data_IF_345624741587
#
_entry.id   IF_345624741587
#
_cell.length_a   1.000
_cell.length_b   1.000
_cell.length_c   1.000
_cell.angle_alpha   90.00
_cell.angle_beta   90.00
_cell.angle_gamma   90.00
#
_symmetry.space_group_name_H-M   'P 1'
#
loop_
_entity.id
_entity.type
_entity.pdbx_description
1 polymer ?
#
# COMPACT_ATOMS: atom_id res chain seq x y z
N UNK A 1 -9.93 -12.19 9.45
CA UNK A 1 -9.28 -10.87 10.05
C UNK A 1 -9.54 -10.53 9.03
N UNK A 2 -9.68 -10.09 7.87
CA UNK A 2 -9.91 -9.08 6.70
C UNK A 2 -11.32 -8.63 7.05
N UNK A 3 -12.65 -9.64 7.03
CA UNK A 3 -13.84 -9.92 6.81
C UNK A 3 -14.14 -8.41 8.41
N UNK A 4 -13.57 -8.59 9.68
CA UNK A 4 -13.91 -7.89 11.01
C UNK A 4 -13.22 -6.71 10.67
N UNK A 5 -12.08 -6.81 9.80
CA UNK A 5 -11.37 -4.97 9.57
C UNK A 5 -12.92 -4.38 9.16
N UNK A 6 -13.15 -5.10 7.46
CA UNK A 6 -14.02 -4.55 6.76
C UNK A 6 -15.22 -4.25 7.99
N UNK A 7 -15.70 -4.81 8.63
CA UNK A 7 -16.81 -4.76 8.82
C UNK A 7 -16.81 -3.47 10.13
N UNK A 8 -15.42 -3.15 10.78
CA UNK A 8 -15.19 -1.88 11.66
C UNK A 8 -15.26 -0.90 10.89
N UNK A 9 -14.59 -0.71 9.18
CA UNK A 9 -14.37 0.41 9.15
C UNK A 9 -15.62 0.70 8.37
N UNK A 10 -16.56 0.04 8.00
CA UNK A 10 -18.26 0.13 7.57
C UNK A 10 -19.09 0.89 8.83
N UNK A 11 -18.61 0.20 9.88
CA UNK A 11 -19.11 1.24 11.00
C UNK A 11 -18.98 1.99 11.42
N UNK A 12 -17.62 2.71 11.27
CA UNK A 12 -17.10 3.49 11.87
C UNK A 12 -17.25 4.78 10.78
N UNK A 13 -17.88 4.06 9.17
CA UNK A 13 -17.31 5.05 8.11
C UNK A 13 -18.07 6.83 8.27
N UNK A 14 -19.34 6.34 8.66
CA UNK A 14 -20.21 7.38 8.70
C UNK A 14 -19.29 8.65 9.79
N UNK A 15 -18.88 8.08 10.98
CA UNK A 15 -18.15 9.35 11.62
C UNK A 15 -17.60 9.58 11.27
N UNK A 16 -16.33 9.20 10.86
CA UNK A 16 -15.57 9.33 9.63
C UNK A 16 -15.74 10.45 8.93
N UNK A 17 -16.87 10.40 8.13
CA UNK A 17 -17.64 11.10 6.68
C UNK A 17 -17.85 12.62 7.95
N UNK A 18 -18.07 12.41 9.09
CA UNK A 18 -18.44 13.59 9.73
C UNK A 18 -17.72 14.75 10.74
N UNK A 19 -16.36 14.04 10.58
CA UNK A 19 -15.51 14.01 11.25
C UNK A 19 -14.21 14.90 9.95
N UNK A 20 -13.98 14.01 9.05
CA UNK A 20 -13.24 14.81 8.17
C UNK A 20 -14.16 15.37 7.27
N UNK A 21 -13.65 16.54 7.04
CA UNK A 21 -13.76 17.79 5.60
C UNK A 21 -13.25 17.75 4.97
N UNK A 22 -13.51 17.34 3.56
CA UNK A 22 -12.97 17.45 2.42
C UNK A 22 -12.60 18.35 1.70
N UNK A 23 -11.32 18.80 1.42
CA UNK A 23 -11.51 20.58 0.78
C UNK A 23 -11.28 20.22 -0.60
N UNK A 24 -12.38 21.15 -0.81
CA UNK A 24 -13.33 21.18 -2.30
C UNK A 24 -11.93 21.77 -3.77
N UNK A 25 -11.00 22.64 -2.96
CA UNK A 25 -9.94 22.78 -3.80
C UNK A 25 -8.40 22.00 -3.84
N UNK A 26 -8.17 21.03 -4.93
CA UNK A 26 -7.60 19.80 -4.74
C UNK A 26 -6.71 20.38 -5.96
N UNK A 27 -5.71 20.21 -6.30
CA UNK A 27 -4.69 19.95 -7.08
C UNK A 27 -4.82 18.34 -7.93
N UNK A 28 -5.46 18.63 -8.67
CA UNK A 28 -6.30 17.07 -9.21
C UNK A 28 -4.94 16.25 -10.20
N UNK A 29 -3.44 17.50 -10.41
CA UNK A 29 -2.45 17.09 -11.46
C UNK A 29 -1.76 15.39 -10.98
N UNK A 30 -1.18 14.36 -11.46
CA UNK A 30 -1.05 13.61 -11.47
C UNK A 30 0.25 13.40 -10.58
N UNK A 31 -0.04 12.69 -9.71
CA UNK A 31 0.88 12.65 -8.03
C UNK A 31 2.31 11.91 -8.68
N UNK A 32 2.39 11.15 -9.54
CA UNK A 32 3.09 10.41 -9.79
C UNK A 32 4.09 9.39 -9.39
N UNK A 33 3.18 8.72 -8.27
CA UNK A 33 4.22 7.39 -7.44
C UNK A 33 4.71 6.53 -7.62
N UNK A 34 4.26 5.95 -8.64
CA UNK A 34 4.92 4.94 -9.21
C UNK A 34 6.24 5.37 -10.13
N UNK A 35 5.76 6.37 -10.99
CA UNK A 35 7.25 7.12 -11.71
C UNK A 35 8.09 7.60 -10.75
N UNK A 36 8.11 7.68 -9.80
CA UNK A 36 9.34 8.23 -8.80
C UNK A 36 9.65 7.25 -8.25
N UNK A 37 8.91 5.83 -8.39
CA UNK A 37 9.68 4.50 -7.72
C UNK A 37 10.57 4.26 -8.85
N UNK A 38 9.84 4.09 -10.32
CA UNK A 38 10.54 3.48 -11.51
C UNK A 38 12.08 4.08 -11.58
N UNK A 39 11.91 6.33 -11.18
CA UNK A 39 13.14 6.76 -11.64
C UNK A 39 14.38 6.47 -10.44
N UNK A 40 13.82 5.88 -9.41
CA UNK A 40 15.08 5.15 -8.37
C UNK A 40 16.18 4.57 -8.69
N UNK A 41 17.42 4.90 -8.76
CA UNK A 41 18.60 4.00 -9.35
C UNK A 41 18.69 3.09 -8.29
N UNK A 42 17.78 2.94 -7.20
CA UNK A 42 18.54 1.67 -6.28
C UNK A 42 17.89 0.14 -7.07
N UNK A 43 19.14 -0.50 -6.53
CA UNK A 43 18.61 -1.96 -7.43
C UNK A 43 17.13 -2.82 -6.47
N UNK A 44 16.85 -2.52 -5.67
CA UNK A 44 16.07 -2.80 -5.56
C UNK A 44 15.06 -1.58 -4.93
N UNK A 45 13.49 -1.51 -5.54
CA UNK A 45 12.87 -0.06 -5.67
C UNK A 45 12.01 -0.58 -4.61
N UNK A 46 11.81 0.21 -3.52
CA UNK A 46 11.21 -0.57 -2.03
C UNK A 46 10.53 0.76 -1.78
N UNK A 47 9.32 0.39 -1.08
CA UNK A 47 8.30 1.42 -0.87
C UNK A 47 8.09 0.71 0.70
N UNK A 48 8.87 1.82 1.49
CA UNK A 48 8.87 1.77 2.86
C UNK A 48 8.08 1.82 4.04
N UNK A 49 7.53 0.81 4.12
CA UNK A 49 5.58 1.06 5.23
C UNK A 49 6.28 1.36 6.62
N UNK A 50 5.32 2.66 7.34
CA UNK A 50 5.57 3.06 8.66
C UNK A 50 4.49 2.55 9.08
N UNK A 51 4.66 1.81 10.19
CA UNK A 51 3.06 1.32 11.07
C UNK A 51 3.93 1.17 12.60
N UNK A 52 2.86 1.04 13.08
CA UNK A 52 2.83 1.11 14.54
C UNK A 52 2.59 0.21 15.33
N UNK A 53 1.47 -0.77 14.86
CA UNK A 53 0.57 -1.77 15.17
C UNK A 53 1.10 -2.88 14.02
N UNK A 54 0.53 -3.62 14.60
CA UNK A 54 -0.63 -4.86 13.31
C UNK A 54 -1.00 -6.29 13.85
N UNK A 55 -2.13 -6.70 13.39
CA UNK A 55 -2.94 -7.73 14.01
C UNK A 55 -1.79 -8.84 14.49
N UNK A 56 -1.00 -8.75 13.78
CA UNK A 56 0.30 -10.40 13.94
C UNK A 56 1.33 -10.11 14.83
N UNK A 57 1.85 -9.01 14.70
CA UNK A 57 2.75 -8.48 15.66
C UNK A 57 2.87 -7.71 16.62
N UNK A 58 1.23 -7.43 16.81
CA UNK A 58 1.14 -6.19 18.34
C UNK A 58 1.88 -5.00 18.05
N UNK A 59 2.28 -3.98 18.92
CA UNK A 59 3.19 -2.95 18.81
C UNK A 59 4.47 -3.72 18.50
N UNK A 60 4.90 -2.88 17.75
CA UNK A 60 6.20 -3.35 16.75
C UNK A 60 7.34 -2.00 16.71
N UNK A 61 6.99 -0.99 17.50
CA UNK A 61 7.96 0.02 18.13
C UNK A 61 6.75 0.93 18.90
N UNK A 62 6.91 0.61 20.45
CA UNK A 62 6.86 1.33 21.60
C UNK A 62 6.82 2.94 21.18
N UNK A 63 8.18 3.60 20.90
CA UNK A 63 8.93 4.77 20.83
C UNK A 63 8.44 5.19 19.30
N UNK A 64 7.25 5.33 19.32
CA UNK A 64 6.75 5.31 17.69
C UNK A 64 7.01 7.40 17.34
N UNK A 65 8.52 7.58 16.56
CA UNK A 65 8.76 8.91 16.10
C UNK A 65 8.22 8.94 14.39
N UNK A 66 7.27 9.32 14.13
CA UNK A 66 7.12 9.42 12.84
C UNK A 66 7.87 9.88 12.00
N UNK A 67 8.26 11.28 11.91
CA UNK A 67 9.27 11.90 11.29
C UNK A 67 10.42 11.59 11.41
N UNK A 68 10.67 10.99 12.50
CA UNK A 68 12.26 10.51 12.41
C UNK A 68 12.08 8.86 11.53
N UNK A 69 11.28 8.29 11.56
CA UNK A 69 11.21 6.73 10.43
C UNK A 69 11.32 7.27 9.27
N UNK A 70 10.34 8.43 8.82
CA UNK A 70 10.37 8.87 7.40
C UNK A 70 11.94 9.31 6.63
N UNK A 71 12.57 10.15 8.17
CA UNK A 71 13.57 10.91 8.06
C UNK A 71 14.75 9.87 8.09
N UNK A 72 14.89 8.39 8.39
CA UNK A 72 15.86 7.37 8.24
C UNK A 72 15.57 6.86 7.17
N UNK A 73 14.16 6.43 6.25
CA UNK A 73 14.17 5.89 5.31
C UNK A 73 14.79 7.14 4.52
N UNK A 74 14.11 8.05 4.14
CA UNK A 74 14.45 8.85 3.14
C UNK A 74 16.15 8.79 2.85
N UNK A 75 17.01 8.54 4.10
CA UNK A 75 18.42 8.66 4.15
C UNK A 75 19.19 7.21 4.01
N UNK A 76 18.15 6.11 3.94
CA UNK A 76 18.64 4.88 3.06
C UNK A 76 18.22 4.93 2.21
N UNK A 77 17.89 5.58 1.23
CA UNK A 77 17.64 5.73 -0.31
C UNK A 77 16.18 5.38 -0.44
N UNK A 78 15.27 4.87 0.42
CA UNK A 78 13.59 4.82 -0.17
C UNK A 78 12.83 6.52 -0.43
N UNK A 79 12.28 6.09 -1.58
CA UNK A 79 11.91 7.19 -2.61
C UNK A 79 10.16 7.12 -2.19
N UNK A 80 9.94 6.34 -1.60
CA UNK A 80 8.33 6.41 -1.66
C UNK A 80 8.03 5.36 -0.18
N UNK A 81 7.05 5.72 0.92
CA UNK A 81 6.80 5.90 2.10
C UNK A 81 5.29 5.33 1.85
N UNK A 82 5.02 3.94 2.37
CA UNK A 82 3.46 3.70 2.93
C UNK A 82 3.55 3.98 4.22
N UNK A 83 2.52 4.78 4.34
CA UNK A 83 1.97 5.03 5.73
C UNK A 83 0.38 4.21 6.08
N UNK A 84 0.81 3.59 7.47
CA UNK A 84 -0.96 3.45 7.98
C UNK A 84 -1.63 4.11 8.68
N UNK A 85 -3.09 4.29 7.97
CA UNK A 85 -3.75 5.27 8.21
C UNK A 85 -5.10 4.44 8.87
N UNK A 86 -4.99 3.16 9.03
CA UNK A 86 -6.10 2.51 10.05
C UNK A 86 -5.56 2.35 11.58
N UNK A 87 -6.94 2.44 12.23
CA UNK A 87 -6.76 3.21 13.24
C UNK A 87 -7.20 2.31 14.54
N UNK A 88 -7.30 1.55 14.12
CA UNK A 88 -8.15 0.35 15.13
C UNK A 88 -7.18 -1.10 15.23
N UNK A 89 -7.04 -1.90 14.29
CA UNK A 89 -5.70 -2.59 14.32
C UNK A 89 -4.18 -2.54 13.95
N UNK A 90 -4.20 -1.41 13.33
CA UNK A 90 -2.49 -0.91 12.96
C UNK A 90 -2.35 0.06 14.13
N UNK A 91 -3.36 0.81 14.98
CA UNK A 91 -2.89 1.87 15.18
C UNK A 91 -2.22 3.77 14.47
N UNK A 92 -2.85 3.49 13.24
CA UNK A 92 -2.72 4.41 12.51
C UNK A 92 -3.56 5.50 12.52
N UNK A 93 -3.54 7.00 12.23
CA UNK A 93 -3.65 8.16 11.78
C UNK A 93 -3.87 8.77 10.59
N UNK A 94 -4.46 9.32 10.26
CA UNK A 94 -4.84 9.93 8.72
C UNK A 94 -3.79 11.32 8.61
N UNK A 95 -3.92 11.85 9.67
CA UNK A 95 -3.13 13.34 10.18
C UNK A 95 -1.33 12.64 9.89
N UNK A 96 -0.75 11.54 9.98
CA UNK A 96 0.51 11.14 9.30
C UNK A 96 0.90 11.47 8.23
N UNK A 97 0.33 11.35 7.17
CA UNK A 97 0.02 11.83 6.08
C UNK A 97 0.91 13.44 5.93
N UNK A 98 -0.36 14.33 6.54
CA UNK A 98 0.09 15.91 6.05
C UNK A 98 1.13 16.29 7.07
N UNK A 99 1.36 15.40 8.21
CA UNK A 99 2.82 15.63 9.22
C UNK A 99 3.98 15.70 8.09
N UNK A 100 4.12 14.09 7.61
CA UNK A 100 5.12 13.95 6.58
C UNK A 100 5.23 15.27 5.55
N UNK A 101 4.11 15.18 4.82
CA UNK A 101 4.58 15.80 3.74
C UNK A 101 4.74 17.66 3.66
N UNK A 102 4.12 18.07 4.86
CA UNK A 102 5.02 19.20 5.85
C UNK A 102 5.95 19.57 5.91
N UNK A 103 6.59 18.38 5.93
CA UNK A 103 8.04 18.26 6.40
C UNK A 103 9.20 18.02 5.15
N UNK A 104 8.71 17.14 4.52
CA UNK A 104 9.52 16.05 3.62
C UNK A 104 8.93 16.12 2.72
N UNK A 105 9.82 16.21 1.02
CA UNK A 105 9.29 15.70 -0.01
C UNK A 105 9.39 14.40 -0.64
N UNK A 106 8.62 13.77 -0.43
CA UNK A 106 8.32 12.21 -0.68
C UNK A 106 6.78 11.72 -0.93
N UNK A 107 6.93 10.50 -1.77
CA UNK A 107 6.01 10.27 -2.16
C UNK A 107 5.05 9.56 -1.57
N UNK A 108 3.47 9.19 -0.84
CA UNK A 108 3.26 8.46 0.11
C UNK A 108 2.11 7.19 -0.86
N UNK A 109 1.77 6.48 -0.30
CA UNK A 109 0.47 5.68 -0.33
C UNK A 109 -0.07 5.68 0.63
N UNK A 110 -0.81 5.68 0.66
CA UNK A 110 -1.92 5.94 2.09
C UNK A 110 -2.20 4.16 2.05
N UNK A 111 -1.83 3.63 3.36
CA UNK A 111 -1.97 2.40 3.57
C UNK A 111 -3.73 2.13 4.29
N UNK A 112 -4.77 1.78 3.72
CA UNK A 112 -5.75 1.51 4.40
C UNK A 112 -6.69 0.54 4.09
N UNK A 113 -7.76 0.54 4.67
CA UNK A 113 -9.09 -0.13 4.09
C UNK A 113 -10.08 0.19 3.42
N UNK A 114 -9.73 0.58 1.71
CA UNK A 114 -11.12 1.17 1.29
C UNK A 114 -12.08 0.65 0.72
N UNK A 115 -12.90 1.20 0.98
CA UNK A 115 -14.48 0.28 0.39
C UNK A 115 -15.52 1.30 0.73
N UNK A 116 -15.53 2.96 0.55
CA UNK A 116 -16.12 3.59 -0.32
C UNK A 116 -15.57 4.71 -0.56
N UNK A 117 -15.94 5.34 -2.02
CA UNK A 117 -15.72 6.45 -2.66
C UNK A 117 -14.93 7.78 -2.14
N UNK A 118 -15.63 8.14 -0.67
CA UNK A 118 -15.52 9.26 -0.04
C UNK A 118 -13.86 8.95 0.55
N UNK A 119 -13.51 8.26 0.57
CA UNK A 119 -12.15 7.64 1.43
C UNK A 119 -10.89 7.95 -0.06
N UNK A 120 -11.55 7.91 -0.85
CA UNK A 120 -10.54 8.67 -2.03
C UNK A 120 -9.99 9.72 -2.42
N UNK A 121 -11.38 10.55 -2.25
CA UNK A 121 -11.28 11.90 -1.82
C UNK A 121 -10.81 12.54 -0.82
N UNK A 122 -10.85 11.47 0.78
CA UNK A 122 -10.06 12.27 1.88
C UNK A 122 -8.70 11.89 1.30
N UNK A 123 -8.63 10.91 1.19
CA UNK A 123 -6.82 10.29 0.71
C UNK A 123 -6.09 11.71 -0.32
N UNK A 124 -6.43 12.04 -1.11
CA UNK A 124 -6.27 13.24 -2.14
C UNK A 124 -6.23 14.41 -0.96
N UNK A 125 -7.35 15.09 -0.09
CA UNK A 125 -7.19 15.76 0.61
C UNK A 125 -6.36 16.23 1.93
N UNK A 126 -5.88 14.56 2.45
CA UNK A 126 -5.01 14.32 2.84
C UNK A 126 -3.59 15.19 2.61
N UNK A 127 -3.15 14.70 1.25
CA UNK A 127 -1.93 14.95 0.78
C UNK A 127 -1.19 13.55 0.09
N UNK A 128 -2.04 12.60 0.27
CA UNK A 128 -1.82 10.91 0.06
C UNK A 128 -1.20 11.47 -1.78
N UNK A 129 -0.70 10.85 -2.33
CA UNK A 129 0.25 10.53 -3.78
C UNK A 129 -0.66 8.85 -4.62
N UNK A 130 -0.67 8.05 -3.55
CA UNK A 130 -1.56 6.44 -4.10
C UNK A 130 -1.88 6.42 -3.21
N UNK A 131 -3.23 5.33 -3.20
CA UNK A 131 -4.19 4.57 -2.45
C UNK A 131 -3.86 3.03 -2.42
N UNK A 132 -4.19 2.16 -1.75
CA UNK A 132 -4.07 1.14 -1.65
C UNK A 132 -5.79 0.68 -1.47
N UNK A 133 -6.21 -0.56 -2.84
CA UNK A 133 -7.13 -1.13 -2.68
C UNK A 133 -7.22 -3.01 -2.62
N UNK A 134 -7.53 -3.55 -1.85
CA UNK A 134 -7.68 -4.54 -1.66
C UNK A 134 -8.86 -5.29 -2.54
N UNK A 135 -8.24 -5.92 -3.57
CA UNK A 135 -9.08 -7.07 -4.32
C UNK A 135 -10.30 -7.38 -3.36
N UNK A 136 -9.84 -8.55 -2.83
CA UNK A 136 -10.64 -9.39 -1.31
C UNK A 136 -11.52 -8.83 -0.75
N UNK A 137 -11.80 -7.69 -0.30
CA UNK A 137 -12.69 -6.34 -0.07
C UNK A 137 -13.46 -6.03 -1.04
N UNK A 138 -13.43 -5.94 -2.15
CA UNK A 138 -13.92 -5.14 -3.27
C UNK A 138 -15.08 -6.47 -4.35
N UNK A 139 -15.44 -5.58 -4.91
CA UNK A 139 -16.90 -6.45 -6.29
C UNK A 139 -15.82 -5.50 -7.40
N UNK A 140 -15.60 -6.51 -8.49
CA UNK A 140 -15.34 -6.43 -9.73
C UNK A 140 -15.59 -4.91 -10.01
N UNK A 141 -16.75 -4.55 -9.99
CA UNK A 141 -17.31 -3.19 -10.45
C UNK A 141 -16.78 -2.17 -9.49
N UNK A 142 -16.42 -1.90 -7.95
CA UNK A 142 -16.19 -1.59 -7.41
C UNK A 142 -14.93 -0.85 -7.12
N UNK A 143 -13.90 -2.05 -7.93
CA UNK A 143 -12.58 -1.81 -8.26
C UNK A 143 -12.30 -0.93 -9.21
N UNK A 144 -12.98 -1.30 -10.48
CA UNK A 144 -13.08 -0.22 -11.30
C UNK A 144 -13.25 1.38 -11.13
N UNK A 145 -14.76 1.44 -10.63
CA UNK A 145 -15.41 2.45 -10.24
C UNK A 145 -14.11 3.13 -8.68
N UNK A 146 -13.45 2.35 -8.40
CA UNK A 146 -12.77 3.01 -7.23
C UNK A 146 -11.35 3.77 -8.01
N UNK A 147 -11.06 2.74 -9.29
CA UNK A 147 -9.58 3.16 -9.97
C UNK A 147 -9.74 4.20 -11.07
N UNK A 148 -11.31 4.39 -11.07
CA UNK A 148 -11.69 5.48 -12.08
C UNK A 148 -11.76 6.79 -10.96
N UNK A 149 -11.95 6.67 -10.06
CA UNK A 149 -12.30 8.06 -9.15
C UNK A 149 -10.84 8.19 -9.00
N UNK A 150 -9.80 7.64 -8.46
CA UNK A 150 -8.53 8.00 -8.53
C UNK A 150 -7.54 8.62 -9.09
N UNK A 151 -7.78 8.17 -10.53
CA UNK A 151 -7.34 8.53 -11.47
C UNK A 151 -7.66 10.14 -12.03
N UNK A 152 -9.10 10.15 -11.54
CA UNK A 152 -9.67 11.69 -11.73
C UNK A 152 -8.98 12.32 -10.93
N UNK A 153 -9.01 11.99 -9.50
CA UNK A 153 -8.21 13.08 -8.20
C UNK A 153 -6.59 12.79 -8.35
N UNK A 154 -5.88 12.72 -9.85
CA UNK A 154 -4.85 12.43 -9.94
C UNK A 154 -4.05 11.54 -8.74
N UNK A 155 -4.40 10.67 -8.50
CA UNK A 155 -3.98 9.41 -7.46
C UNK A 155 -3.83 8.36 -8.13
N UNK A 156 -2.25 7.34 -8.01
CA UNK A 156 -2.01 6.55 -8.25
C UNK A 156 -2.59 5.53 -7.82
N UNK A 157 -2.62 4.05 -7.94
CA UNK A 157 -3.56 3.12 -7.16
C UNK A 157 -2.64 1.64 -6.97
N UNK A 158 -2.24 1.42 -6.06
CA UNK A 158 -1.45 -0.07 -5.89
C UNK A 158 -3.01 -1.28 -5.52
N UNK A 159 -3.31 -2.22 -6.11
CA UNK A 159 -4.43 -2.87 -6.36
C UNK A 159 -3.54 -3.98 -6.24
N UNK A 160 -3.73 -4.38 -4.65
CA UNK A 160 -3.09 -5.62 -4.24
C UNK A 160 -4.40 -6.68 -3.97
N UNK A 161 -3.55 -7.86 -3.66
CA UNK A 161 -4.35 -9.60 -3.88
C UNK A 161 -3.40 -10.60 -2.79
N UNK A 162 -4.04 -11.83 -2.43
CA UNK A 162 -3.06 -13.04 -2.34
C UNK A 162 -3.59 -13.60 -2.80
N UNK A 163 -5.26 -13.73 -2.89
CA UNK A 163 -5.99 -15.05 -3.62
C UNK A 163 -5.80 -15.45 -4.90
N UNK A 164 -5.23 -16.60 -5.43
CA UNK A 164 -5.67 -16.57 -6.75
C UNK A 164 -7.08 -16.49 -7.20
N UNK A 165 -7.98 -16.54 -6.92
CA UNK A 165 -9.24 -16.31 -7.14
C UNK A 165 -9.94 -14.74 -7.59
N UNK A 166 -9.12 -14.16 -6.91
CA UNK A 166 -8.64 -12.31 -7.35
C UNK A 166 -8.55 -12.28 -8.85
N UNK A 167 -7.81 -13.35 -9.54
CA UNK A 167 -7.13 -12.83 -10.97
C UNK A 167 -8.05 -12.83 -11.90
N UNK A 168 -9.52 -13.34 -11.88
CA UNK A 168 -10.69 -12.91 -12.76
C UNK A 168 -10.83 -11.54 -12.78
N UNK A 169 -10.84 -10.68 -11.25
CA UNK A 169 -11.20 -9.09 -11.21
C UNK A 169 -10.23 -8.46 -11.82
N UNK A 170 -8.80 -8.95 -11.41
CA UNK A 170 -7.72 -7.93 -11.77
C UNK A 170 -7.07 -8.18 -13.15
N UNK A 171 -7.24 -9.16 -13.77
CA UNK A 171 -6.59 -9.28 -15.20
C UNK A 171 -6.76 -8.23 -16.51
N UNK A 172 -8.34 -7.51 -15.89
CA UNK A 172 -8.63 -6.11 -17.00
C UNK A 172 -8.91 -4.88 -16.73
N UNK A 173 -8.01 -4.79 -14.83
CA UNK A 173 -8.22 -3.53 -14.76
C UNK A 173 -7.25 -2.42 -15.15
N UNK A 174 -7.38 -1.17 -15.59
CA UNK A 174 -6.40 -0.47 -16.40
C UNK A 174 -5.36 0.30 -15.30
N UNK A 175 -4.58 -0.63 -15.21
CA UNK A 175 -3.49 -0.20 -13.80
C UNK A 175 -2.04 -0.86 -14.55
N UNK A 176 -0.96 -0.14 -14.54
CA UNK A 176 0.35 -0.63 -14.97
C UNK A 176 1.00 -1.43 -13.83
N UNK A 177 0.34 -1.34 -12.59
CA UNK A 177 1.12 -1.74 -11.19
C UNK A 177 -0.06 -2.14 -10.34
N UNK A 178 0.65 -3.58 -10.13
CA UNK A 178 -0.36 -4.39 -9.09
C UNK A 178 -0.04 -4.38 -7.78
N UNK A 179 -0.03 -4.83 -6.16
CA UNK A 179 0.58 -6.01 -5.48
C UNK A 179 0.13 -6.94 -5.05
N UNK A 180 0.96 -7.68 -5.00
CA UNK A 180 0.78 -9.16 -4.36
C UNK A 180 1.53 -10.00 -3.00
N UNK A 181 0.43 -9.72 -2.07
CA UNK A 181 0.87 -10.39 -0.79
C UNK A 181 0.90 -11.57 -0.32
N UNK A 182 2.77 -11.68 0.14
CA UNK A 182 3.00 -12.91 0.53
C UNK A 182 2.23 -13.64 2.12
N UNK A 183 1.51 -12.62 2.43
CA UNK A 183 0.51 -12.99 3.52
C UNK A 183 -0.98 -12.71 3.01
N UNK A 184 -1.47 -14.30 3.71
CA UNK A 184 -2.62 -14.15 3.73
C UNK A 184 -3.63 -13.62 4.73
N UNK A 185 -4.58 -12.41 4.16
CA UNK A 185 -5.71 -11.50 4.78
C UNK A 185 -6.19 -12.51 5.79
N UNK A 186 -6.59 -13.40 5.71
CA UNK A 186 -7.46 -14.26 6.41
C UNK A 186 -7.12 -15.13 7.54
N UNK A 187 -5.90 -15.45 7.22
CA UNK A 187 -5.25 -16.33 8.02
C UNK A 187 -3.79 -16.02 9.11
N UNK A 188 -3.33 -14.86 8.36
CA UNK A 188 -2.07 -14.24 8.65
C UNK A 188 -0.94 -14.45 8.38
N UNK A 189 -0.91 -15.93 8.00
CA UNK A 189 0.45 -16.67 7.51
C UNK A 189 1.15 -15.80 6.46
N UNK A 190 2.10 -15.97 6.40
CA UNK A 190 3.19 -15.70 5.77
C UNK A 190 4.04 -16.68 5.08
N UNK A 191 4.16 -17.03 3.26
CA UNK A 191 5.11 -17.46 2.49
C UNK A 191 5.75 -16.54 1.38
N UNK A 192 7.01 -16.41 1.50
CA UNK A 192 7.51 -15.96 0.91
C UNK A 192 7.80 -16.07 -0.88
N UNK A 193 7.61 -17.24 -0.64
CA UNK A 193 7.41 -18.15 -2.05
C UNK A 193 6.06 -16.98 -3.04
N UNK A 194 5.09 -17.41 -2.24
CA UNK A 194 3.62 -16.90 -2.55
C UNK A 194 3.45 -15.97 -4.03
N UNK A 195 4.24 -15.06 -3.98
CA UNK A 195 4.15 -14.05 -4.96
C UNK A 195 4.87 -14.47 -6.48
N UNK A 196 5.50 -15.09 -6.15
CA UNK A 196 6.23 -15.83 -7.46
C UNK A 196 5.56 -17.50 -7.91
N UNK A 197 5.08 -17.60 -6.90
CA UNK A 197 3.95 -19.21 -7.71
C UNK A 197 3.13 -18.46 -8.21
N UNK A 198 2.10 -17.02 -7.89
CA UNK A 198 0.82 -16.56 -8.04
C UNK A 198 1.57 -16.03 -9.91
N UNK A 199 2.16 -15.37 -9.82
CA UNK A 199 2.52 -14.83 -11.01
C UNK A 199 3.35 -15.58 -11.72
N UNK A 200 4.33 -16.94 -12.06
CA UNK A 200 4.26 -18.19 -12.36
C UNK A 200 3.38 -18.97 -13.14
N UNK A 201 1.99 -19.29 -12.47
CA UNK A 201 0.83 -19.84 -12.28
C UNK A 201 0.09 -19.05 -13.17
N UNK A 202 0.04 -17.58 -13.39
CA UNK A 202 -0.82 -16.47 -14.27
C UNK A 202 0.15 -16.08 -15.20
N UNK A 203 1.13 -16.17 -14.95
CA UNK A 203 1.63 -15.26 -16.27
C UNK A 203 1.45 -14.65 -17.74
N UNK A 204 0.34 -15.13 -18.30
CA UNK A 204 -0.72 -14.51 -19.43
C UNK A 204 -1.01 -13.32 -19.17
N UNK A 205 -1.66 -13.85 -17.62
CA UNK A 205 -2.90 -12.79 -17.11
C UNK A 205 -2.01 -11.54 -16.64
N UNK A 206 -1.04 -11.91 -16.18
CA UNK A 206 0.03 -10.79 -15.24
C UNK A 206 1.22 -10.19 -15.68
N UNK A 207 1.52 -10.68 -17.12
CA UNK A 207 3.22 -10.60 -18.03
C UNK A 207 2.70 -8.61 -18.31
N UNK A 208 1.83 -8.06 -18.40
CA UNK A 208 1.52 -6.77 -18.53
C UNK A 208 1.60 -5.63 -17.42
N UNK A 209 2.19 -6.10 -16.47
CA UNK A 209 1.79 -5.56 -14.49
C UNK A 209 3.56 -5.94 -14.23
N UNK A 210 3.84 -4.66 -13.60
CA UNK A 210 4.65 -4.58 -12.63
C UNK A 210 4.23 -4.80 -11.50
N UNK A 211 4.76 -5.70 -11.18
CA UNK A 211 4.11 -6.36 -9.81
C UNK A 211 5.49 -5.81 -8.54
N UNK A 212 4.25 -5.40 -7.03
CA UNK A 212 5.09 -5.02 -6.05
C UNK A 212 4.74 -6.62 -5.20
N UNK A 213 6.07 -6.85 -4.57
CA UNK A 213 5.92 -8.11 -3.56
C UNK A 213 5.75 -7.74 -2.20
N UNK A 214 4.86 -8.09 -1.74
CA UNK A 214 4.55 -7.45 -0.27
C UNK A 214 4.58 -8.29 1.07
N UNK A 215 5.17 -8.20 2.06
CA UNK A 215 5.38 -8.80 3.04
C UNK A 215 6.37 -10.24 3.28
N UNK A 216 7.03 -10.36 4.18
CA UNK A 216 8.02 -11.44 4.63
C UNK A 216 9.47 -11.44 4.13
N UNK A 217 9.39 -10.46 4.00
CA UNK A 217 11.09 -9.86 3.50
C UNK A 217 12.04 -9.88 4.42
N UNK A 218 12.86 -9.94 4.85
CA UNK A 218 13.74 -10.07 6.07
C UNK A 218 14.78 -10.12 6.27
N UNK A 219 15.56 -10.83 4.69
CA UNK A 219 17.28 -10.45 4.36
C UNK A 219 17.30 -10.25 3.08
N UNK A 220 18.16 -9.44 2.63
CA UNK A 220 18.40 -9.40 1.52
C UNK A 220 18.96 -10.60 -0.01
N UNK A 221 19.29 -11.63 0.67
CA UNK A 221 18.71 -12.68 -0.34
C UNK A 221 17.16 -13.02 -0.44
N UNK A 222 16.64 -12.54 0.19
CA UNK A 222 15.10 -12.97 -0.59
C UNK A 222 14.94 -11.94 -1.20
N UNK A 223 15.49 -10.62 -1.41
CA UNK A 223 14.93 -9.64 -2.31
C UNK A 223 15.94 -9.84 -3.63
N UNK A 224 16.98 -10.43 -3.39
CA UNK A 224 17.82 -10.89 -4.80
C UNK A 224 17.15 -12.17 -5.59
N UNK A 225 17.08 -13.04 -4.62
CA UNK A 225 15.65 -14.55 -5.20
C UNK A 225 14.79 -13.46 -6.10
N UNK A 226 13.86 -12.25 -5.52
CA UNK A 226 12.21 -12.30 -6.10
C UNK A 226 13.34 -11.15 -7.59
N UNK A 227 14.41 -10.72 -7.46
CA UNK A 227 14.93 -9.65 -8.53
C UNK A 227 15.46 -10.71 -9.56
N UNK A 228 16.35 -11.66 -9.29
CA UNK A 228 16.57 -12.67 -10.11
C UNK A 228 15.55 -13.28 -10.89
N UNK A 229 14.57 -13.17 -10.39
CA UNK A 229 12.95 -13.98 -11.22
C UNK A 229 12.22 -12.68 -11.64
N UNK A 230 13.16 -11.42 -11.82
CA UNK A 230 12.42 -10.39 -12.50
C UNK A 230 11.31 -9.36 -11.60
N UNK A 231 11.08 -9.58 -10.54
CA UNK A 231 10.54 -8.65 -9.97
C UNK A 231 11.81 -7.73 -8.79
N UNK A 232 11.44 -6.53 -8.93
CA UNK A 232 12.53 -5.44 -8.49
C UNK A 232 11.94 -4.29 -7.54
N UNK A 233 10.34 -4.83 -7.28
CA UNK A 233 9.34 -3.55 -6.51
C UNK A 233 9.23 -4.30 -5.45
N UNK A 234 9.38 -3.75 -4.18
CA UNK A 234 8.59 -4.14 -2.85
C UNK A 234 8.23 -3.33 -1.83
N UNK A 235 7.47 -3.81 -0.93
CA UNK A 235 6.32 -2.73 -0.18
C UNK A 235 6.94 -3.88 1.04
N UNK A 236 7.90 -3.18 1.99
CA UNK A 236 8.60 -3.18 2.98
C UNK A 236 8.18 -2.45 4.46
N UNK A 237 8.26 -3.09 5.60
CA UNK A 237 7.48 -2.16 6.91
C UNK A 237 8.41 -3.12 8.33
N UNK A 238 8.28 -4.26 8.85
CA UNK A 238 8.59 -4.74 9.64
C UNK A 238 10.25 -4.99 9.93
N UNK A 239 10.46 -5.33 9.02
CA UNK A 239 11.97 -5.68 8.69
C UNK A 239 13.19 -4.21 8.38
N UNK A 240 12.38 -3.44 7.93
CA UNK A 240 13.04 -2.19 7.82
C UNK A 240 13.05 -1.22 9.47
N UNK A 241 11.94 -1.46 9.81
CA UNK A 241 11.65 -1.03 11.41
C UNK A 241 12.52 -1.20 12.19
N UNK A 242 13.01 -2.99 12.07
CA UNK A 242 13.90 -3.64 13.12
C UNK A 242 15.10 -3.45 12.39
N UNK A 243 16.22 -2.40 11.46
CA UNK A 243 17.05 -2.73 11.11
C UNK A 243 18.07 -3.45 10.50
N UNK A 244 16.64 -4.65 9.82
CA UNK A 244 17.30 -5.77 9.64
C UNK A 244 17.76 -5.82 7.70
N UNK A 245 17.18 -4.80 7.17
CA UNK A 245 17.31 -4.63 5.49
C UNK A 245 17.74 -3.08 5.18
#
# INVERSE_FOLDING_TARGET
MLDQIIQTKKDRLNTLKEHYIINEHLDLKPTKFFQTLFESSNVYKIIGEIKKASPSAGIIKEDFDLLSLAKNYISSGISNLSVLTEEDYFLGQYEYIPQIKETLDIKILQKDFIIDEWQIYHAKSIGADCILLISEALTKAEINLFIKIAKEQGLDVLLEFHNEDEITKIADVELDVIGINNRNLHTLKTDINHCLHIRDKYSDQLSRFNIVAESGFSKKSELEMYKTNGIDLFLIGESLLKGKL
#
